data_IF_755623868756
#
_entry.id   IF_755623868756
#
_cell.length_a   1.000
_cell.length_b   1.000
_cell.length_c   1.000
_cell.angle_alpha   90.00
_cell.angle_beta   90.00
_cell.angle_gamma   90.00
#
_symmetry.space_group_name_H-M   'P 1'
#
loop_
_entity.id
_entity.type
_entity.pdbx_description
1 polymer ?
#
# COMPACT_ATOMS: atom_id res chain seq x y z
N UNK A 1 11.06 -4.44 21.79
CA UNK A 1 11.33 -3.26 21.02
C UNK A 1 9.72 -2.55 21.33
N UNK A 2 8.75 -3.40 20.97
CA UNK A 2 7.60 -2.02 20.86
C UNK A 2 7.31 -1.28 22.47
N UNK A 3 7.42 -1.73 23.37
CA UNK A 3 7.63 -0.65 24.18
C UNK A 3 8.82 0.42 24.60
N UNK A 4 9.61 -0.03 23.44
CA UNK A 4 10.53 1.73 23.78
C UNK A 4 10.32 2.56 23.11
N UNK A 5 8.95 2.38 22.23
CA UNK A 5 9.02 3.05 21.01
C UNK A 5 7.24 3.94 21.26
N UNK A 6 6.83 5.18 20.58
CA UNK A 6 5.55 5.54 20.48
C UNK A 6 4.58 4.87 19.48
N UNK A 7 5.29 5.11 18.07
CA UNK A 7 4.74 4.93 16.70
C UNK A 7 5.33 3.19 16.87
N UNK A 8 4.64 2.62 15.64
CA UNK A 8 4.96 1.53 14.74
C UNK A 8 4.64 1.38 13.34
N UNK A 9 5.51 1.65 12.59
CA UNK A 9 5.39 1.02 11.17
C UNK A 9 5.79 -0.41 10.57
N UNK A 10 4.92 -0.95 9.99
CA UNK A 10 4.99 -2.08 9.10
C UNK A 10 5.26 -2.04 8.07
N UNK A 11 6.09 -2.56 7.05
CA UNK A 11 6.71 -2.62 5.71
C UNK A 11 7.34 -4.18 5.51
N UNK A 12 6.56 -5.14 5.66
CA UNK A 12 6.54 -6.44 5.76
C UNK A 12 5.88 -7.10 4.34
N UNK A 13 6.28 -7.21 3.37
CA UNK A 13 6.34 -7.61 1.80
C UNK A 13 5.47 -8.69 1.74
N UNK A 14 4.36 -8.68 1.11
CA UNK A 14 3.43 -9.40 0.66
C UNK A 14 2.92 -9.21 -0.62
N UNK A 15 3.57 -9.82 -2.10
CA UNK A 15 2.95 -10.40 -2.39
C UNK A 15 2.39 -11.32 -3.29
N UNK A 16 1.68 -11.58 -4.24
CA UNK A 16 1.50 -12.75 -4.60
C UNK A 16 2.80 -14.13 -5.19
N UNK A 17 3.74 -13.40 -5.34
CA UNK A 17 5.57 -14.12 -6.14
C UNK A 17 5.99 -14.15 -4.60
N UNK A 18 6.41 -14.99 -4.12
CA UNK A 18 7.06 -15.69 -2.70
C UNK A 18 6.43 -15.02 -1.56
N UNK A 19 6.82 -15.79 -0.78
CA UNK A 19 6.16 -15.68 0.88
C UNK A 19 5.40 -14.94 1.18
N UNK A 20 4.17 -15.33 1.38
CA UNK A 20 2.58 -14.34 1.70
C UNK A 20 2.40 -13.85 2.93
N UNK A 21 3.44 -12.94 3.77
CA UNK A 21 3.93 -12.36 4.62
C UNK A 21 2.98 -11.62 5.61
N UNK A 22 1.68 -11.41 5.18
CA UNK A 22 1.02 -10.32 5.71
C UNK A 22 0.08 -10.62 7.12
N UNK A 23 -0.16 -11.47 7.12
CA UNK A 23 -0.38 -12.62 8.22
C UNK A 23 0.43 -12.92 9.28
N UNK A 24 1.64 -12.19 9.20
CA UNK A 24 2.56 -11.84 10.27
C UNK A 24 2.61 -11.04 11.24
N UNK A 25 1.80 -10.09 10.61
CA UNK A 25 1.23 -8.94 11.61
C UNK A 25 -0.04 -9.21 12.33
N UNK A 26 -0.32 -10.09 12.35
CA UNK A 26 -1.35 -10.44 13.63
C UNK A 26 -0.62 -11.00 15.08
N UNK A 27 0.75 -11.15 14.69
CA UNK A 27 1.34 -11.55 15.94
C UNK A 27 2.21 -9.93 16.46
N UNK A 28 2.51 -9.21 15.52
CA UNK A 28 2.43 -7.63 15.77
C UNK A 28 1.48 -6.88 16.56
N UNK A 29 0.24 -6.77 15.65
CA UNK A 29 -0.94 -6.83 17.01
C UNK A 29 -1.02 -7.48 18.20
N UNK A 30 -0.83 -8.33 18.33
CA UNK A 30 -1.07 -8.86 19.62
C UNK A 30 -0.17 -8.16 21.00
N UNK A 31 1.84 -8.35 20.26
CA UNK A 31 2.97 -7.88 20.96
C UNK A 31 2.56 -6.09 21.19
N UNK A 32 1.52 -5.47 19.97
CA UNK A 32 1.05 -3.91 20.46
C UNK A 32 0.11 -3.91 21.55
N UNK A 33 -0.93 -4.42 21.81
CA UNK A 33 -2.09 -4.86 22.39
C UNK A 33 -1.31 -5.22 23.77
N UNK A 34 -0.55 -6.11 24.25
CA UNK A 34 -0.07 -6.56 25.30
C UNK A 34 1.29 -5.13 25.71
N UNK A 35 1.87 -4.29 24.89
CA UNK A 35 2.66 -3.79 25.20
C UNK A 35 1.93 -2.41 25.84
N UNK A 36 0.95 -1.90 25.09
CA UNK A 36 -0.14 -0.98 25.46
C UNK A 36 0.32 0.40 25.39
N UNK A 37 1.43 0.82 25.10
CA UNK A 37 2.27 2.60 25.00
C UNK A 37 2.18 2.79 23.75
N UNK A 38 1.67 2.43 22.60
CA UNK A 38 1.25 2.85 20.96
C UNK A 38 0.75 3.36 20.89
N UNK A 39 1.06 4.90 20.52
CA UNK A 39 0.16 5.92 20.01
C UNK A 39 -0.42 5.76 18.79
N UNK A 40 0.47 5.30 17.85
CA UNK A 40 0.55 5.12 16.49
C UNK A 40 0.56 4.02 15.78
N UNK A 41 -0.08 2.65 15.38
CA UNK A 41 0.21 1.77 14.24
C UNK A 41 0.29 1.61 12.75
N UNK A 42 1.06 1.71 11.86
CA UNK A 42 0.76 1.65 10.31
C UNK A 42 1.05 0.24 9.88
N UNK A 43 0.30 -0.13 9.38
CA UNK A 43 0.37 -1.77 8.98
C UNK A 43 0.39 -1.63 7.89
N UNK A 44 0.97 -2.80 7.11
CA UNK A 44 1.58 -2.95 5.87
C UNK A 44 0.50 -3.01 5.02
N UNK A 45 0.66 -1.53 4.27
CA UNK A 45 -0.67 -1.64 3.15
C UNK A 45 -0.18 -1.25 1.83
N UNK A 46 0.27 0.61 1.67
CA UNK A 46 1.35 0.26 0.61
C UNK A 46 0.89 0.43 -0.64
N UNK A 47 -0.28 0.40 -0.57
CA UNK A 47 -0.94 0.14 -2.16
C UNK A 47 -2.17 0.37 -2.14
N UNK A 48 -2.83 -0.34 -2.96
CA UNK A 48 -4.52 -0.55 -3.00
C UNK A 48 -5.32 -0.60 -1.80
N UNK A 49 -6.03 0.06 -1.62
CA UNK A 49 -7.41 -0.05 -0.85
C UNK A 49 -7.52 -1.37 -0.69
N UNK A 50 -7.66 -2.32 0.09
CA UNK A 50 -8.38 -4.23 0.29
C UNK A 50 -10.01 -3.31 0.71
N UNK A 51 -9.84 -2.74 1.42
CA UNK A 51 -11.52 -2.58 1.59
C UNK A 51 -12.36 -2.06 0.48
N UNK A 52 -12.04 -1.92 -0.66
CA UNK A 52 -12.47 -1.43 -1.74
C UNK A 52 -11.83 -2.05 -2.82
N UNK A 53 -11.50 -3.31 -2.25
CA UNK A 53 -11.14 -4.68 -3.64
C UNK A 53 -11.73 -5.96 -3.17
N UNK A 54 -12.94 -6.09 -3.04
CA UNK A 54 -14.11 -6.73 -2.98
C UNK A 54 -14.47 -7.67 -4.37
N UNK A 55 -14.00 -7.00 -5.08
CA UNK A 55 -13.97 -7.83 -6.60
C UNK A 55 -12.75 -8.27 -7.71
N UNK A 56 -11.63 -7.92 -6.63
CA UNK A 56 -10.56 -8.37 -6.88
C UNK A 56 -10.71 -9.70 -7.46
N UNK A 57 -9.67 -10.23 -8.37
CA UNK A 57 -9.91 -11.39 -9.30
C UNK A 57 -8.46 -12.11 -8.06
N UNK A 58 -8.62 -13.62 -8.28
CA UNK A 58 -7.71 -14.45 -8.13
C UNK A 58 -6.60 -14.69 -8.87
N UNK A 59 -5.12 -14.81 -8.34
CA UNK A 59 -5.05 -14.67 -7.34
C UNK A 59 -4.72 -13.55 -6.32
N UNK A 60 -4.45 -12.74 -7.44
CA UNK A 60 -4.59 -11.20 -6.27
C UNK A 60 -5.30 -10.51 -5.57
N UNK A 61 -6.61 -11.16 -5.39
CA UNK A 61 -7.16 -10.77 -3.99
C UNK A 61 -7.01 -11.56 -2.57
N UNK A 62 -6.46 -12.44 -2.83
CA UNK A 62 -6.14 -13.53 -1.59
C UNK A 62 -4.95 -12.44 -0.68
N UNK A 63 -3.68 -11.28 -1.12
CA UNK A 63 -3.76 -10.20 -0.34
C UNK A 63 -4.67 -9.12 0.30
N UNK A 64 -5.52 -9.04 -0.30
CA UNK A 64 -6.48 -8.09 -0.18
C UNK A 64 -7.31 -8.50 0.96
N UNK A 65 -7.55 -9.55 0.90
CA UNK A 65 -8.72 -10.33 1.99
C UNK A 65 -7.49 -10.67 3.76
N UNK A 66 -6.34 -10.94 3.09
CA UNK A 66 -5.36 -11.27 4.48
C UNK A 66 -5.06 -9.70 4.73
N UNK A 67 -4.95 -8.24 4.30
CA UNK A 67 -4.63 -7.29 5.02
C UNK A 67 -5.94 -7.16 5.46
N UNK A 68 -7.49 -7.19 5.01
CA UNK A 68 -8.40 -6.65 5.96
C UNK A 68 -8.85 -7.58 7.22
N UNK A 69 -8.11 -8.95 7.18
CA UNK A 69 -7.84 -9.57 8.57
C UNK A 69 -6.98 -9.08 9.24
N UNK A 70 -6.34 -8.72 8.92
CA UNK A 70 -5.05 -7.99 9.96
C UNK A 70 -5.75 -6.31 10.39
N UNK A 71 -6.38 -5.28 9.16
CA UNK A 71 -7.49 -4.51 9.46
C UNK A 71 -8.10 -4.88 10.91
N UNK A 72 -9.13 -6.12 10.61
CA UNK A 72 -10.24 -6.36 11.55
C UNK A 72 -9.38 -6.18 13.01
N UNK A 73 -8.49 -7.25 13.14
CA UNK A 73 -7.63 -7.39 14.55
C UNK A 73 -7.04 -6.03 14.70
N UNK A 74 -6.64 -5.39 14.18
CA UNK A 74 -5.91 -3.73 14.73
C UNK A 74 -7.52 -2.96 15.21
N UNK A 75 -8.27 -3.08 14.56
CA UNK A 75 -9.90 -2.42 15.22
C UNK A 75 -10.31 -3.35 16.32
N UNK A 76 -10.73 -3.89 16.40
CA UNK A 76 -10.95 -5.43 17.69
C UNK A 76 -10.03 -4.86 19.09
N UNK A 77 -8.94 -4.66 18.86
CA UNK A 77 -7.80 -4.48 19.71
C UNK A 77 -7.79 -2.82 20.09
N UNK A 78 -8.80 -2.08 19.25
CA UNK A 78 -8.52 -0.97 19.87
C UNK A 78 -7.10 -0.09 19.51
N UNK A 79 -6.33 -0.82 18.29
CA UNK A 79 -4.82 -0.12 18.49
C UNK A 79 -5.27 1.15 17.67
N UNK A 80 -4.46 2.34 17.91
CA UNK A 80 -4.89 3.61 17.27
C UNK A 80 -3.98 3.16 15.66
N UNK A 81 -4.74 3.48 14.97
CA UNK A 81 -3.78 3.40 13.25
C UNK A 81 -3.88 4.27 12.26
N UNK A 82 -3.61 4.10 11.25
CA UNK A 82 -3.38 4.67 10.38
C UNK A 82 -3.19 3.95 9.08
N UNK A 83 -3.86 3.56 7.75
CA UNK A 83 -3.81 2.69 6.66
C UNK A 83 -3.75 3.70 5.73
N UNK A 84 -2.40 3.74 5.06
CA UNK A 84 -1.98 4.20 3.98
C UNK A 84 -1.70 3.86 2.28
N UNK A 85 -2.87 3.97 1.46
CA UNK A 85 -3.41 3.57 1.01
C UNK A 85 -2.27 4.27 -0.34
N UNK A 86 -1.28 3.98 -0.85
CA UNK A 86 -0.16 4.47 -1.82
C UNK A 86 -0.48 4.54 -2.98
N UNK A 87 -1.47 3.46 -3.28
CA UNK A 87 -1.37 3.49 -4.77
C UNK A 87 -0.39 2.33 -5.51
N UNK A 88 0.27 3.01 -7.02
CA UNK A 88 1.29 2.29 -7.62
C UNK A 88 2.49 3.24 -7.34
N UNK A 89 3.58 2.09 -6.79
CA UNK A 89 4.73 3.15 -7.10
C UNK A 89 5.27 3.60 -7.85
N UNK A 90 6.16 4.50 -8.11
CA UNK A 90 6.08 4.96 -9.84
C UNK A 90 7.37 4.00 -10.40
N UNK A 91 8.45 3.57 -9.43
CA UNK A 91 9.33 2.67 -9.81
C UNK A 91 9.23 1.52 -10.65
N UNK A 92 7.57 0.87 -9.94
CA UNK A 92 7.59 -0.76 -10.29
C UNK A 92 6.33 -0.38 -11.37
N UNK A 93 5.41 0.72 -12.05
CA UNK A 93 4.47 0.54 -12.70
C UNK A 93 4.76 1.58 -13.74
N UNK A 94 5.59 2.89 -13.07
CA UNK A 94 5.82 3.96 -14.39
C UNK A 94 7.04 3.59 -15.07
N UNK A 95 8.03 3.00 -14.20
CA UNK A 95 9.46 2.54 -14.66
C UNK A 95 9.57 1.74 -15.72
N UNK A 96 8.27 0.94 -16.03
CA UNK A 96 8.63 0.14 -17.40
C UNK A 96 7.26 0.21 -17.83
N UNK A 97 6.73 0.79 -17.98
CA UNK A 97 5.30 1.24 -18.39
C UNK A 97 4.40 0.16 -18.57
N UNK A 98 4.30 -0.05 -16.84
CA UNK A 98 3.60 -1.08 -16.19
C UNK A 98 3.70 -2.72 -17.34
N UNK A 99 5.12 -2.65 -17.85
CA UNK A 99 5.15 -3.98 -18.24
C UNK A 99 5.39 -5.31 -17.62
N UNK A 100 4.43 -6.67 -17.91
CA UNK A 100 5.15 -7.51 -16.94
C UNK A 100 7.13 -7.99 -17.92
N UNK A 101 7.69 -8.78 -17.26
CA UNK A 101 8.95 -9.18 -17.14
C UNK A 101 10.36 -8.41 -17.58
N UNK A 102 9.99 -6.91 -17.31
CA UNK A 102 11.18 -6.16 -17.45
C UNK A 102 11.25 -5.00 -16.49
N UNK A 103 12.03 -4.49 -16.15
CA UNK A 103 11.87 -3.48 -14.99
C UNK A 103 12.84 -1.86 -15.59
N UNK A 104 12.73 -2.23 -16.82
CA UNK A 104 12.97 -0.80 -17.90
C UNK A 104 12.08 -0.66 -18.82
N UNK A 105 11.73 0.64 -19.60
CA UNK A 105 10.97 0.78 -20.49
C UNK A 105 10.62 0.35 -21.90
N UNK A 106 10.18 -0.74 -22.16
CA UNK A 106 10.70 -1.45 -23.86
C UNK A 106 10.15 0.03 -24.65
N UNK A 107 11.35 -0.52 -25.78
CA UNK A 107 11.33 0.73 -27.07
C UNK A 107 10.86 0.34 -28.39
N UNK A 108 10.31 -0.71 -28.57
CA UNK A 108 9.85 -1.34 -29.54
C UNK A 108 8.38 -1.53 -30.18
N UNK A 109 7.91 -2.46 -28.41
CA UNK A 109 6.34 -2.66 -28.27
C UNK A 109 5.73 -2.51 -27.05
N UNK A 110 4.86 -1.55 -26.51
CA UNK A 110 4.18 -1.80 -25.39
C UNK A 110 2.74 -2.73 -25.39
N UNK A 111 2.55 -3.44 -24.26
CA UNK A 111 1.25 -3.99 -24.45
C UNK A 111 0.09 -3.01 -23.16
N UNK A 112 -0.53 -2.70 -23.99
CA UNK A 112 -2.05 -2.00 -23.14
C UNK A 112 -3.13 -2.81 -22.42
N UNK A 113 -3.25 -2.91 -21.25
CA UNK A 113 -4.49 -3.74 -20.88
C UNK A 113 -5.35 -3.19 -21.08
N UNK A 114 -6.65 -4.08 -21.44
CA UNK A 114 -7.95 -3.35 -21.86
C UNK A 114 -7.45 -2.49 -22.88
N UNK A 115 -8.91 -1.19 -23.10
CA UNK A 115 -8.45 -0.35 -23.59
C UNK A 115 -7.09 0.77 -23.24
N UNK A 116 -6.47 0.75 -22.13
CA UNK A 116 -5.00 1.41 -21.92
C UNK A 116 -5.67 3.25 -20.98
N UNK A 117 -7.02 3.33 -20.71
CA UNK A 117 -7.24 4.86 -20.55
C UNK A 117 -7.43 4.72 -19.02
N UNK A 118 -8.32 3.50 -18.21
CA UNK A 118 -8.54 3.11 -17.36
C UNK A 118 -6.89 4.13 -16.09
N UNK A 119 -7.42 5.10 -15.18
CA UNK A 119 -6.59 6.00 -14.72
C UNK A 119 -6.18 5.18 -13.09
N UNK A 120 -4.92 5.45 -12.77
CA UNK A 120 -4.49 5.07 -11.56
C UNK A 120 -3.12 5.75 -11.05
N UNK A 121 -3.18 6.27 -10.06
CA UNK A 121 -1.98 7.25 -9.19
C UNK A 121 -1.03 6.54 -9.06
N UNK A 122 0.13 7.05 -9.30
CA UNK A 122 1.69 6.75 -9.48
C UNK A 122 2.38 7.81 -8.38
N UNK A 123 3.05 6.96 -7.56
CA UNK A 123 3.77 8.00 -6.38
C UNK A 123 4.91 7.22 -6.64
N UNK A 124 5.82 8.30 -6.52
CA UNK A 124 7.60 8.14 -5.94
C UNK A 124 7.53 7.85 -4.39
N UNK A 125 8.97 6.60 -4.31
CA UNK A 125 8.54 5.89 -3.25
C UNK A 125 9.12 6.99 -1.94
N UNK A 126 9.85 8.03 -2.02
CA UNK A 126 10.23 8.87 -1.01
C UNK A 126 9.33 9.53 -0.69
N UNK A 127 8.27 9.83 -2.00
CA UNK A 127 7.43 11.02 -1.58
C UNK A 127 5.93 9.87 -0.16
N UNK A 128 5.99 8.79 -0.62
CA UNK A 128 5.06 7.27 -0.30
C UNK A 128 5.68 7.52 1.07
N UNK A 129 6.85 7.50 1.28
CA UNK A 129 7.64 7.70 2.85
C UNK A 129 7.80 8.94 3.61
N UNK A 130 7.86 9.87 2.86
CA UNK A 130 7.27 11.40 3.28
C UNK A 130 6.22 11.53 4.12
N UNK A 131 4.84 11.63 2.70
CA UNK A 131 3.84 11.53 3.60
C UNK A 131 3.35 10.41 4.85
N UNK A 132 3.97 9.20 4.76
CA UNK A 132 3.38 8.58 5.63
C UNK A 132 4.00 9.02 6.95
N UNK A 133 5.28 9.11 7.05
CA UNK A 133 5.62 9.73 8.31
C UNK A 133 5.08 11.12 8.91
N UNK A 134 4.47 11.89 7.78
CA UNK A 134 3.91 13.23 8.12
C UNK A 134 1.99 12.56 8.97
N UNK A 135 2.04 11.68 8.34
CA UNK A 135 0.88 10.93 9.61
C UNK A 135 1.20 10.58 10.98
N UNK A 136 2.16 10.49 11.51
CA UNK A 136 2.09 9.35 12.90
C UNK A 136 1.69 10.09 13.64
N UNK A 137 2.06 11.52 14.02
CA UNK A 137 1.22 12.17 15.04
C UNK A 137 0.51 13.54 14.47
N UNK A 138 0.28 13.30 13.49
CA UNK A 138 -0.95 14.08 12.78
C UNK A 138 -2.45 13.64 13.07
N UNK A 139 -3.06 14.48 13.99
CA UNK A 139 -4.36 13.75 14.54
C UNK A 139 -5.69 13.83 13.14
N UNK A 140 -5.55 14.32 12.24
CA UNK A 140 -6.35 14.00 11.31
C UNK A 140 -6.44 12.62 10.66
N UNK A 141 -5.52 12.08 10.78
CA UNK A 141 -5.19 10.67 10.17
C UNK A 141 -5.13 9.46 11.15
N UNK A 142 -5.38 9.97 12.76
CA UNK A 142 -5.43 9.03 13.57
C UNK A 142 -7.00 8.13 13.42
N UNK A 143 -7.07 6.53 13.15
CA UNK A 143 -8.26 5.58 13.11
C UNK A 143 -8.76 6.13 11.50
N UNK A 144 -7.95 6.19 10.13
CA UNK A 144 -8.49 6.62 9.17
C UNK A 144 -7.33 6.10 8.11
N UNK A 145 -7.78 6.24 7.10
CA UNK A 145 -7.29 5.74 5.58
C UNK A 145 -6.91 7.26 5.25
N UNK A 146 -5.60 6.87 4.97
CA UNK A 146 -5.24 8.28 4.21
C UNK A 146 -5.32 7.94 2.50
N UNK A 147 -5.18 8.61 1.88
CA UNK A 147 -5.31 8.06 0.03
C UNK A 147 -4.50 9.56 -0.45
N UNK A 148 -3.58 8.82 -1.07
CA UNK A 148 -1.83 9.02 -1.74
C UNK A 148 -2.74 9.48 -3.09
N UNK A 149 -3.05 10.67 -3.29
CA UNK A 149 -3.91 10.99 -4.96
C UNK A 149 -3.55 12.32 -5.46
N UNK A 150 -2.14 12.72 -5.45
CA UNK A 150 -1.64 13.87 -6.24
C UNK A 150 -2.47 13.55 -7.80
N UNK A 151 -3.00 15.08 -7.59
CA UNK A 151 -3.96 15.33 -9.09
C UNK A 151 -3.18 15.03 -10.34
N UNK A 152 -2.22 15.20 -10.18
CA UNK A 152 -0.79 15.59 -11.55
C UNK A 152 -0.58 14.10 -11.65
N UNK A 153 -0.30 13.20 -11.18
CA UNK A 153 -0.28 11.81 -10.98
C UNK A 153 -1.22 10.52 -11.63
N UNK A 154 -2.13 11.05 -11.33
CA UNK A 154 -3.59 10.45 -11.53
C UNK A 154 -3.61 10.29 -13.33
N UNK A 155 -2.70 9.21 -13.79
CA UNK A 155 -2.45 8.83 -15.39
C UNK A 155 -3.01 7.69 -15.83
N UNK A 156 -3.56 7.37 -17.00
CA UNK A 156 -3.90 6.31 -17.90
C UNK A 156 -2.72 5.79 -18.37
N UNK A 157 -2.41 4.11 -18.49
CA UNK A 157 -1.40 3.50 -19.09
C UNK A 157 -0.90 4.39 -20.38
N UNK A 158 -1.76 4.67 -21.28
CA UNK A 158 -1.53 5.12 -22.67
C UNK A 158 -0.70 6.45 -22.34
N UNK A 159 -1.26 7.63 -21.07
CA UNK A 159 -0.67 8.78 -21.02
C UNK A 159 0.66 8.78 -20.29
N UNK A 160 0.83 7.35 -19.71
CA UNK A 160 2.20 7.05 -19.33
C UNK A 160 2.87 6.84 -20.16
N UNK A 161 3.15 5.64 -21.69
CA UNK A 161 3.27 5.33 -22.47
C UNK A 161 3.64 6.84 -23.47
N UNK A 162 2.91 7.88 -23.62
CA UNK A 162 2.49 8.86 -24.25
C UNK A 162 3.59 10.22 -24.01
N UNK A 163 3.81 10.02 -23.03
CA UNK A 163 5.08 10.50 -21.66
C UNK A 163 6.43 9.90 -22.51
N UNK A 164 6.72 8.79 -22.32
CA UNK A 164 7.94 8.32 -22.79
C UNK A 164 8.35 8.36 -24.30
#
# INVERSE_FOLDING_TARGET
AVKQVDVVICTIYGVHFGSHNILEQLKLVEAIKEAGNIKRFLPSEFGTDPARMGHALEPGRVTFDDKMTVRKAIEEAKIPFTYVSANCFAGYFVGNLSQFGTLIPPRDKVCLYGNGNVKVACLDEDDVATYTIKTIDDPRTLNKTLYLRPPENILSQRQIVEKW
#
